data_IF_654216843148
#
_entry.id   IF_654216843148
#
_cell.length_a   1.000
_cell.length_b   1.000
_cell.length_c   1.000
_cell.angle_alpha   90.00
_cell.angle_beta   90.00
_cell.angle_gamma   90.00
#
_symmetry.space_group_name_H-M   'P 1'
#
loop_
_entity.id
_entity.type
_entity.pdbx_description
1 polymer ?
#
# COMPACT_ATOMS: atom_id res chain seq x y z
N UNK A 1 16.07 18.52 0.36
CA UNK A 1 17.11 17.52 -0.11
C UNK A 1 16.48 16.24 1.74
N UNK A 2 16.61 15.33 1.04
CA UNK A 2 16.75 13.95 1.98
C UNK A 2 17.70 13.54 2.57
N UNK A 3 18.22 13.97 3.43
CA UNK A 3 19.63 13.60 4.35
C UNK A 3 19.69 11.73 4.55
N UNK A 4 19.75 11.37 3.36
CA UNK A 4 20.23 10.05 2.97
C UNK A 4 21.97 9.57 3.41
N UNK A 5 22.44 10.77 4.02
CA UNK A 5 23.87 10.42 4.53
C UNK A 5 24.06 10.34 6.07
N UNK A 6 22.64 10.77 6.74
CA UNK A 6 22.72 10.24 7.96
C UNK A 6 22.89 8.72 8.21
N UNK A 7 23.90 8.54 9.51
CA UNK A 7 24.12 7.52 10.12
C UNK A 7 23.91 6.98 10.75
N UNK A 8 22.93 6.06 10.98
CA UNK A 8 22.25 4.89 11.72
C UNK A 8 23.06 4.71 13.09
N UNK A 9 22.61 4.11 13.98
CA UNK A 9 22.94 3.51 15.09
C UNK A 9 24.29 2.23 15.16
N UNK A 10 23.00 1.65 13.60
CA UNK A 10 23.80 0.70 13.00
C UNK A 10 25.58 1.11 12.32
N UNK A 11 25.94 2.01 12.76
CA UNK A 11 27.06 2.12 11.70
C UNK A 11 26.98 2.64 10.06
N UNK A 12 26.11 2.25 9.53
CA UNK A 12 25.74 2.74 8.35
C UNK A 12 25.12 3.72 8.26
N UNK A 13 24.90 4.31 6.79
CA UNK A 13 23.91 5.08 6.25
C UNK A 13 22.73 4.73 5.27
N UNK A 14 21.43 5.09 4.82
CA UNK A 14 20.62 4.83 3.78
C UNK A 14 21.34 5.02 2.21
N UNK A 15 21.91 5.83 2.45
CA UNK A 15 22.62 5.49 0.82
C UNK A 15 23.36 4.10 0.87
N UNK A 16 24.42 3.54 2.07
CA UNK A 16 25.19 2.68 2.10
C UNK A 16 24.02 1.23 2.11
N UNK A 17 23.02 1.57 2.88
CA UNK A 17 21.92 0.25 2.48
C UNK A 17 21.72 0.40 0.96
N UNK A 18 21.13 1.69 0.37
CA UNK A 18 20.81 1.42 -0.65
C UNK A 18 21.67 0.70 -1.89
N UNK A 19 23.00 1.06 -1.85
CA UNK A 19 23.91 0.56 -2.55
C UNK A 19 23.97 -0.85 -2.51
N UNK A 20 24.11 -1.46 -0.90
CA UNK A 20 24.15 -3.25 -1.41
C UNK A 20 22.69 -3.72 -1.89
N UNK A 21 21.39 -2.54 -1.61
CA UNK A 21 20.18 -3.09 -1.85
C UNK A 21 20.52 -3.48 -3.65
N UNK A 22 20.49 -2.40 -4.41
CA UNK A 22 20.80 -2.25 -5.96
C UNK A 22 21.75 -3.12 -6.27
N UNK A 23 22.80 -3.47 -5.65
CA UNK A 23 24.07 -4.60 -5.76
C UNK A 23 23.27 -5.80 -5.82
N UNK A 24 22.40 -6.28 -4.78
CA UNK A 24 22.09 -7.63 -4.75
C UNK A 24 20.88 -7.81 -5.72
N UNK A 25 19.89 -6.62 -5.78
CA UNK A 25 18.64 -7.02 -6.70
C UNK A 25 19.28 -6.78 -8.70
N UNK A 26 20.76 -6.46 -8.70
CA UNK A 26 21.14 -6.32 -10.14
C UNK A 26 21.80 -7.48 -10.09
N UNK A 27 21.84 -8.34 -9.51
CA UNK A 27 22.50 -9.87 -9.60
C UNK A 27 21.63 -10.76 -9.29
N UNK A 28 20.44 -10.64 -8.84
CA UNK A 28 19.82 -11.71 -8.00
C UNK A 28 18.55 -12.26 -9.16
N UNK A 29 18.23 -14.09 -9.13
CA UNK A 29 17.96 -14.09 -10.48
C UNK A 29 16.14 -14.10 -9.70
N UNK A 30 15.58 -13.90 -10.50
CA UNK A 30 13.97 -14.13 -10.13
C UNK A 30 13.28 -15.17 -9.77
N UNK A 31 14.09 -16.72 -10.10
CA UNK A 31 13.65 -17.90 -8.90
C UNK A 31 14.86 -18.62 -8.27
N UNK A 32 15.66 -18.20 -8.58
CA UNK A 32 16.62 -19.21 -8.12
C UNK A 32 17.93 -18.17 -6.73
N UNK A 33 18.29 -19.36 -6.13
CA UNK A 33 19.33 -18.28 -5.16
C UNK A 33 20.63 -18.38 -5.60
N UNK A 34 21.48 -16.97 -5.49
CA UNK A 34 22.37 -16.09 -6.43
C UNK A 34 23.65 -16.39 -4.98
N UNK A 35 24.35 -16.66 -4.92
CA UNK A 35 25.97 -16.77 -4.02
C UNK A 35 26.44 -14.74 -4.17
N UNK A 36 26.49 -14.40 -3.80
CA UNK A 36 26.96 -13.20 -2.93
C UNK A 36 28.35 -13.17 -2.45
N UNK A 37 29.43 -12.92 -3.40
CA UNK A 37 30.69 -12.98 -3.15
C UNK A 37 31.41 -12.04 -2.51
N UNK A 38 32.04 -12.45 -1.31
CA UNK A 38 32.94 -11.46 -0.22
C UNK A 38 33.72 -10.26 -1.02
N UNK A 39 34.40 -11.14 -2.18
CA UNK A 39 34.97 -9.71 -2.19
C UNK A 39 34.55 -8.55 -3.24
N UNK A 40 32.92 -8.73 -3.79
CA UNK A 40 31.70 -8.10 -4.59
C UNK A 40 31.36 -7.23 -3.76
N UNK A 41 31.28 -7.87 -2.41
CA UNK A 41 30.58 -7.17 -0.99
C UNK A 41 31.31 -5.99 -0.67
N UNK A 42 33.01 -6.31 -0.81
CA UNK A 42 33.61 -5.28 -0.23
C UNK A 42 34.08 -4.07 -0.92
N UNK A 43 33.99 -4.38 -2.25
CA UNK A 43 33.93 -3.24 -3.41
C UNK A 43 33.00 -2.25 -3.26
N UNK A 44 31.82 -2.53 -2.56
CA UNK A 44 30.59 -1.49 -2.55
C UNK A 44 31.25 -0.43 -1.32
N UNK A 45 32.01 -0.64 -1.06
CA UNK A 45 32.40 0.65 -0.21
C UNK A 45 31.89 1.40 0.56
N UNK A 46 30.85 0.40 1.54
CA UNK A 46 30.06 0.41 2.81
C UNK A 46 31.35 0.51 4.05
N UNK A 47 31.43 0.64 4.94
CA UNK A 47 32.08 1.03 5.97
C UNK A 47 31.95 0.02 6.87
N UNK A 48 30.19 -0.24 7.59
CA UNK A 48 30.11 -1.39 8.05
C UNK A 48 29.21 -2.28 7.68
N UNK A 49 30.07 -2.97 6.35
CA UNK A 49 29.06 -3.92 5.44
C UNK A 49 28.95 -5.21 6.37
N UNK A 50 29.44 -5.40 7.63
CA UNK A 50 29.01 -6.72 8.17
C UNK A 50 27.79 -6.59 9.07
N UNK A 51 27.57 -5.53 9.70
CA UNK A 51 26.45 -4.95 10.18
C UNK A 51 24.81 -4.82 9.40
N UNK A 52 25.57 -4.44 8.54
CA UNK A 52 24.30 -4.05 7.54
C UNK A 52 24.32 -5.49 6.69
N UNK A 53 25.04 -6.49 6.39
CA UNK A 53 24.40 -7.82 5.82
C UNK A 53 23.85 -8.54 7.28
N UNK A 54 24.38 -8.59 8.71
CA UNK A 54 23.39 -9.20 9.52
C UNK A 54 22.06 -8.42 9.79
N UNK A 55 22.17 -7.80 9.82
CA UNK A 55 21.07 -6.93 9.87
C UNK A 55 19.72 -7.26 8.54
N UNK A 56 20.24 -7.42 7.83
CA UNK A 56 19.09 -8.29 6.18
C UNK A 56 19.65 -9.46 5.90
N UNK A 57 20.20 -10.59 6.64
CA UNK A 57 20.25 -11.24 6.63
C UNK A 57 19.77 -12.61 7.89
N UNK A 58 19.35 -13.70 7.27
CA UNK A 58 18.42 -14.89 8.03
C UNK A 58 19.59 -15.72 8.41
N UNK A 59 20.32 -15.81 9.46
CA UNK A 59 21.15 -16.65 9.79
C UNK A 59 21.17 -18.40 9.70
N UNK A 60 22.18 -19.11 9.89
CA UNK A 60 21.66 -20.89 9.66
C UNK A 60 21.72 -20.84 11.10
N UNK A 61 21.63 -20.20 12.42
CA UNK A 61 20.63 -20.39 13.35
C UNK A 61 19.31 -20.04 13.33
N UNK A 62 18.79 -19.70 13.19
CA UNK A 62 17.75 -19.10 12.98
C UNK A 62 16.19 -19.70 11.67
N UNK A 63 17.37 -20.03 10.56
CA UNK A 63 16.83 -20.53 9.36
C UNK A 63 15.58 -21.61 9.54
N UNK A 64 14.60 -21.37 9.29
CA UNK A 64 13.22 -22.41 9.59
C UNK A 64 13.64 -23.34 11.05
N UNK A 65 14.29 -22.24 11.81
CA UNK A 65 14.13 -23.19 13.38
C UNK A 65 12.85 -22.98 13.99
N UNK A 66 12.47 -23.60 14.89
CA UNK A 66 10.65 -23.34 15.76
C UNK A 66 9.68 -22.99 14.51
N UNK A 67 10.18 -23.25 13.24
CA UNK A 67 8.88 -22.98 12.39
C UNK A 67 8.32 -24.42 12.32
N UNK A 68 7.20 -24.59 13.03
CA UNK A 68 6.04 -25.47 13.11
C UNK A 68 5.01 -25.62 11.94
N UNK A 69 4.43 -24.71 12.27
CA UNK A 69 3.50 -24.50 11.43
C UNK A 69 3.20 -23.43 10.39
N UNK A 70 2.23 -22.89 9.30
CA UNK A 70 2.33 -21.67 8.77
C UNK A 70 2.31 -20.26 9.60
N UNK A 71 1.49 -20.76 10.73
CA UNK A 71 0.93 -19.65 11.61
C UNK A 71 2.35 -19.17 12.34
N UNK A 72 3.42 -20.04 12.37
CA UNK A 72 4.57 -19.29 13.26
C UNK A 72 4.80 -18.01 12.63
N UNK A 73 4.55 -16.92 13.10
CA UNK A 73 4.83 -15.65 12.65
C UNK A 73 5.83 -14.70 13.01
N UNK A 74 6.23 -15.18 14.53
CA UNK A 74 7.49 -14.70 15.42
C UNK A 74 8.99 -15.12 14.95
N UNK A 75 9.28 -16.03 13.82
CA UNK A 75 10.26 -16.17 13.10
C UNK A 75 10.99 -14.92 11.64
N UNK A 76 11.80 -15.12 11.82
CA UNK A 76 12.86 -14.68 10.75
C UNK A 76 12.55 -15.82 9.39
N UNK A 77 11.70 -15.32 8.74
CA UNK A 77 12.03 -15.33 7.23
C UNK A 77 12.24 -14.76 6.06
N UNK A 78 11.60 -15.30 5.03
CA UNK A 78 11.90 -14.42 3.09
C UNK A 78 11.36 -12.95 2.56
N UNK A 79 9.97 -13.06 3.76
CA UNK A 79 9.26 -11.75 3.51
C UNK A 79 9.73 -10.68 4.75
N UNK A 80 10.90 -10.83 5.47
CA UNK A 80 11.27 -9.70 6.25
C UNK A 80 12.75 -9.68 6.01
N UNK A 81 13.59 -10.68 5.28
CA UNK A 81 15.20 -10.25 5.39
C UNK A 81 15.59 -10.93 3.58
N UNK A 82 15.96 -10.60 3.18
CA UNK A 82 16.58 -10.55 1.60
C UNK A 82 17.26 -11.60 1.29
N UNK A 83 18.00 -11.93 2.76
CA UNK A 83 19.42 -12.15 2.44
C UNK A 83 19.53 -13.88 3.21
N UNK A 84 19.91 -14.85 2.91
CA UNK A 84 20.29 -16.18 3.83
C UNK A 84 22.04 -16.50 3.89
N UNK A 85 22.09 -16.68 5.03
CA UNK A 85 23.83 -17.27 4.98
C UNK A 85 23.52 -19.08 5.44
N UNK A 86 24.19 -19.63 4.52
CA UNK A 86 23.84 -21.06 4.98
C UNK A 86 25.49 -21.54 4.83
N UNK A 87 26.09 -22.63 5.37
CA UNK A 87 27.42 -23.43 5.39
C UNK A 87 28.71 -21.45 5.17
N UNK A 88 28.70 -20.76 5.81
CA UNK A 88 29.64 -19.30 5.80
C UNK A 88 29.19 -19.06 4.61
N UNK A 89 28.58 -19.30 3.43
CA UNK A 89 28.39 -18.28 2.53
C UNK A 89 27.08 -17.34 2.60
N UNK A 90 26.93 -16.12 1.87
CA UNK A 90 25.29 -15.57 1.26
C UNK A 90 24.98 -15.98 0.46
N UNK A 91 23.65 -15.94 0.54
CA UNK A 91 22.93 -15.78 -0.68
C UNK A 91 21.38 -15.15 -1.16
N UNK A 92 21.78 -14.57 -2.35
CA UNK A 92 20.03 -13.35 -2.19
C UNK A 92 18.79 -14.63 -2.88
N UNK A 93 17.94 -14.37 -1.75
CA UNK A 93 16.78 -14.71 -2.22
C UNK A 93 16.12 -14.53 -3.51
N UNK A 94 15.72 -15.54 -4.31
CA UNK A 94 15.28 -15.27 -5.26
C UNK A 94 14.35 -13.91 -5.04
N UNK A 95 14.11 -12.89 -6.35
CA UNK A 95 13.74 -11.09 -6.59
C UNK A 95 12.56 -11.43 -6.23
N UNK A 96 11.77 -12.39 -6.62
CA UNK A 96 10.02 -12.63 -6.52
C UNK A 96 9.56 -12.69 -5.05
N UNK A 97 10.71 -13.15 -4.49
CA UNK A 97 10.40 -13.42 -3.14
C UNK A 97 11.51 -12.62 -2.11
N UNK A 98 12.36 -12.06 -1.70
CA UNK A 98 13.04 -11.83 -1.29
C UNK A 98 13.10 -9.71 -1.66
N UNK A 99 12.66 -9.44 -2.44
CA UNK A 99 12.51 -7.89 -2.58
C UNK A 99 11.72 -6.99 -1.97
N UNK A 100 10.79 -7.47 -1.00
CA UNK A 100 10.18 -6.93 -0.19
C UNK A 100 10.79 -6.68 1.11
N UNK A 101 11.43 -8.33 1.67
CA UNK A 101 12.40 -8.30 2.61
C UNK A 101 13.31 -6.99 2.62
N UNK A 102 13.68 -5.87 1.84
CA UNK A 102 14.66 -4.93 1.59
C UNK A 102 14.23 -4.10 3.08
N UNK A 103 12.41 -3.61 1.91
CA UNK A 103 11.58 -2.62 2.84
C UNK A 103 11.76 -3.46 4.49
N UNK A 104 11.22 -4.05 4.67
CA UNK A 104 11.28 -4.89 5.89
C UNK A 104 12.40 -5.06 6.85
N UNK A 105 13.44 -5.34 6.44
CA UNK A 105 14.68 -5.12 7.28
C UNK A 105 15.09 -3.52 7.73
N UNK A 106 14.90 -2.85 6.79
CA UNK A 106 15.11 -1.21 6.60
C UNK A 106 14.09 -0.48 8.09
N UNK A 107 13.27 -1.26 7.78
CA UNK A 107 11.87 -1.00 9.18
C UNK A 107 12.13 -1.07 10.38
N UNK A 108 12.88 -2.61 10.07
CA UNK A 108 13.08 -3.17 11.60
C UNK A 108 14.46 -2.02 12.13
N UNK A 109 15.16 -1.99 11.15
CA UNK A 109 16.49 -1.34 12.07
C UNK A 109 16.30 0.17 12.42
N UNK A 110 15.48 0.99 11.27
CA UNK A 110 14.95 2.10 11.91
C UNK A 110 14.15 2.02 13.53
N UNK A 111 12.77 1.09 13.52
CA UNK A 111 12.16 0.79 14.81
C UNK A 111 12.92 0.38 15.90
N UNK A 112 13.74 0.21 15.76
CA UNK A 112 14.73 -0.64 17.07
C UNK A 112 16.12 0.04 17.69
N UNK A 113 16.19 1.65 16.75
CA UNK A 113 16.50 2.88 16.84
C UNK A 113 16.41 3.49 17.79
N UNK A 114 14.68 3.51 17.68
CA UNK A 114 13.93 4.57 18.66
C UNK A 114 13.40 3.98 19.24
N UNK A 115 13.71 4.51 20.94
CA UNK A 115 11.82 4.18 21.74
C UNK A 115 10.87 3.92 21.28
N UNK A 116 9.82 3.11 22.50
CA UNK A 116 8.84 2.81 21.84
C UNK A 116 7.54 4.27 21.59
N UNK A 117 8.34 4.38 22.45
CA UNK A 117 7.30 6.30 22.79
C UNK A 117 7.55 7.21 21.39
N UNK A 118 8.72 6.91 20.11
CA UNK A 118 8.84 7.54 19.26
C UNK A 118 8.73 6.87 17.61
N UNK A 119 8.28 5.06 18.05
CA UNK A 119 7.74 4.31 16.92
C UNK A 119 6.68 5.10 16.13
N UNK A 120 5.25 5.18 16.51
CA UNK A 120 4.42 6.41 15.95
C UNK A 120 4.91 7.11 15.23
N UNK A 121 5.43 8.19 15.63
CA UNK A 121 6.38 9.32 14.62
C UNK A 121 7.22 8.62 13.68
N UNK A 122 8.03 7.93 13.71
CA UNK A 122 8.40 7.16 12.32
C UNK A 122 7.28 6.63 11.33
N UNK A 123 6.25 5.64 11.62
CA UNK A 123 5.10 5.64 11.50
C UNK A 123 4.35 6.59 10.82
N UNK A 124 4.06 7.61 11.30
CA UNK A 124 3.37 8.69 10.91
C UNK A 124 4.64 9.95 9.42
N UNK A 125 6.01 9.67 9.75
CA UNK A 125 6.87 9.85 8.72
C UNK A 125 6.87 9.25 7.39
N UNK A 126 6.83 8.03 7.49
CA UNK A 126 6.69 6.78 6.87
C UNK A 126 5.77 6.95 5.57
N UNK A 127 4.27 7.39 6.55
CA UNK A 127 3.12 7.78 5.79
C UNK A 127 3.12 8.96 4.88
N UNK A 128 4.03 10.42 5.74
CA UNK A 128 4.04 11.32 4.76
C UNK A 128 5.26 11.06 3.50
N UNK A 129 5.96 10.32 3.71
CA UNK A 129 7.24 10.44 2.89
C UNK A 129 6.42 9.29 1.27
N UNK A 130 5.46 8.77 1.75
CA UNK A 130 4.66 7.84 0.74
C UNK A 130 4.13 8.92 -0.24
N UNK A 131 3.13 9.62 0.62
CA UNK A 131 2.50 10.67 0.48
C UNK A 131 3.30 11.86 -0.40
N UNK A 132 4.79 12.51 -0.24
CA UNK A 132 5.47 13.44 -1.26
C UNK A 132 5.96 12.15 -2.37
N UNK A 133 6.31 11.29 -2.27
CA UNK A 133 6.51 10.63 -3.47
C UNK A 133 5.77 9.96 -4.24
N UNK A 134 4.32 9.96 -3.90
CA UNK A 134 3.17 9.63 -4.76
C UNK A 134 3.22 11.13 -5.58
N UNK A 135 3.28 12.10 -5.11
CA UNK A 135 3.14 13.54 -5.49
C UNK A 135 3.79 14.11 -6.12
N UNK A 136 5.82 13.83 -6.06
CA UNK A 136 6.33 14.07 -6.85
C UNK A 136 6.41 13.04 -8.37
N UNK A 137 5.87 11.72 -8.16
CA UNK A 137 5.76 11.31 -9.79
C UNK A 137 4.77 11.54 -10.16
N UNK A 138 3.30 11.71 -9.78
CA UNK A 138 2.28 12.22 -10.70
C UNK A 138 3.44 13.72 -11.22
N UNK A 139 3.62 14.31 -10.87
CA UNK A 139 4.19 15.86 -11.15
C UNK A 139 5.07 15.54 -12.45
N UNK A 140 5.99 14.58 -11.76
CA UNK A 140 7.42 13.77 -13.32
C UNK A 140 6.12 13.03 -14.47
N UNK A 141 5.16 13.47 -14.31
CA UNK A 141 4.23 12.70 -15.21
C UNK A 141 3.08 13.25 -15.96
N UNK A 142 3.41 14.63 -15.38
CA UNK A 142 2.96 15.71 -16.15
C UNK A 142 1.74 15.80 -15.65
N UNK A 143 1.06 14.71 -14.50
CA UNK A 143 -0.50 15.50 -13.88
C UNK A 143 -0.66 16.40 -12.91
N UNK A 144 -1.52 17.21 -12.73
CA UNK A 144 -1.65 18.03 -11.81
C UNK A 144 -2.86 17.47 -10.93
N UNK A 145 -2.62 17.45 -9.53
CA UNK A 145 -3.47 17.25 -8.34
C UNK A 145 -3.67 18.42 -7.23
N UNK A 146 -4.61 18.05 -6.34
CA UNK A 146 -5.07 19.32 -5.19
C UNK A 146 -5.22 17.75 -4.01
N UNK A 147 -4.92 18.93 -2.93
CA UNK A 147 -5.28 17.95 -1.31
C UNK A 147 -6.12 18.88 -0.38
N UNK A 148 -6.16 18.21 0.74
CA UNK A 148 -6.61 19.54 1.95
C UNK A 148 -7.30 19.05 2.65
N UNK A 149 -7.85 19.84 3.31
CA UNK A 149 -8.57 19.72 4.79
C UNK A 149 -9.93 20.51 3.93
N UNK A 150 -11.43 19.98 4.13
CA UNK A 150 -12.62 20.41 4.12
C UNK A 150 -13.11 21.76 4.39
N UNK A 151 -13.40 22.52 3.57
CA UNK A 151 -13.62 24.18 4.49
C UNK A 151 -14.89 23.62 5.53
N UNK A 152 -15.10 24.72 6.37
CA UNK A 152 -16.19 24.33 7.48
C UNK A 152 -17.81 24.46 6.41
N UNK A 153 -18.35 23.76 7.16
CA UNK A 153 -18.94 23.26 8.58
C UNK A 153 -18.39 21.49 8.49
N UNK A 154 -18.04 20.71 7.15
CA UNK A 154 -17.25 19.79 7.10
C UNK A 154 -15.56 19.75 7.55
N UNK A 155 -15.86 18.12 8.03
CA UNK A 155 -14.63 18.18 9.27
C UNK A 155 -13.83 16.65 8.01
N UNK A 156 -12.56 16.67 8.20
CA UNK A 156 -11.89 15.49 7.62
C UNK A 156 -11.36 16.07 6.26
N UNK A 157 -10.47 15.41 5.47
CA UNK A 157 -9.22 16.06 4.15
C UNK A 157 -9.29 14.56 3.19
N UNK A 158 -9.05 15.40 1.93
CA UNK A 158 -8.49 14.37 1.22
C UNK A 158 -6.97 14.44 0.47
N UNK A 159 -6.79 13.37 0.60
CA UNK A 159 -5.20 12.80 0.38
C UNK A 159 -4.50 13.62 -0.44
N UNK A 160 -5.31 12.92 -1.73
CA UNK A 160 -5.03 13.61 -2.89
C UNK A 160 -6.38 13.44 -3.76
N UNK A 161 -6.57 14.33 -4.73
CA UNK A 161 -7.09 14.22 -5.75
C UNK A 161 -6.85 14.86 -7.24
N UNK A 162 -7.08 14.08 -8.57
CA UNK A 162 -6.28 14.06 -9.76
C UNK A 162 -7.96 13.97 -10.41
N UNK A 163 -8.00 15.33 -10.85
CA UNK A 163 -9.32 16.09 -12.20
C UNK A 163 -8.79 15.49 -13.39
N UNK A 164 -9.29 14.75 -14.12
CA UNK A 164 -9.47 14.25 -15.73
C UNK A 164 -10.64 14.59 -16.32
N UNK A 165 -10.79 14.79 -17.36
CA UNK A 165 -12.18 15.19 -18.60
C UNK A 165 -13.51 14.69 -17.79
N UNK A 166 -13.36 13.14 -18.23
CA UNK A 166 -14.26 11.90 -17.68
C UNK A 166 -14.33 11.60 -16.43
N UNK A 167 -13.65 11.69 -15.32
CA UNK A 167 -13.74 11.48 -13.98
C UNK A 167 -13.01 12.05 -12.90
N UNK A 168 -13.14 12.06 -11.33
CA UNK A 168 -12.37 12.47 -10.69
C UNK A 168 -11.51 11.36 -10.12
N UNK A 169 -10.56 11.39 -9.69
CA UNK A 169 -9.48 10.21 -8.71
C UNK A 169 -9.09 10.84 -7.78
N UNK A 170 -9.95 10.04 -6.89
CA UNK A 170 -9.43 10.12 -5.17
C UNK A 170 -9.06 9.44 -4.52
N UNK A 171 -7.30 9.66 -4.38
CA UNK A 171 -6.66 8.68 -3.30
C UNK A 171 -6.32 9.18 -1.93
N UNK A 172 -6.33 7.76 -1.33
CA UNK A 172 -6.65 7.82 -0.06
C UNK A 172 -4.93 6.98 0.26
N UNK A 173 -4.27 7.10 1.06
CA UNK A 173 -3.40 6.72 1.46
C UNK A 173 -2.89 5.73 2.73
N UNK A 174 -2.72 4.79 3.02
CA UNK A 174 -2.29 3.91 4.29
C UNK A 174 -1.02 3.37 3.95
N UNK A 175 -0.35 3.80 5.35
CA UNK A 175 0.76 3.07 5.28
C UNK A 175 1.28 1.36 5.48
N UNK A 176 -0.01 0.97 6.02
CA UNK A 176 -0.69 -0.49 6.51
C UNK A 176 -0.17 -1.26 5.46
N UNK A 177 0.49 -2.50 5.89
CA UNK A 177 0.41 -3.80 5.12
C UNK A 177 0.03 -4.90 5.56
N UNK A 178 -0.63 -6.18 5.48
CA UNK A 178 -0.57 -6.88 6.13
C UNK A 178 0.58 -7.32 7.39
N UNK A 179 0.48 -7.94 8.61
CA UNK A 179 1.00 -7.93 9.28
C UNK A 179 1.60 -9.15 9.43
N UNK A 180 2.64 -9.63 9.69
CA UNK A 180 3.17 -10.67 10.09
C UNK A 180 2.28 -11.61 10.11
N UNK A 181 1.57 -11.79 11.50
CA UNK A 181 0.07 -13.06 12.17
C UNK A 181 -0.63 -12.91 10.51
N UNK A 182 -1.28 -11.77 10.10
CA UNK A 182 -2.09 -12.05 8.86
C UNK A 182 -1.54 -12.90 7.64
N UNK A 183 -0.16 -12.30 7.38
CA UNK A 183 0.48 -12.88 6.35
C UNK A 183 0.65 -14.48 6.63
N UNK A 184 0.59 -15.03 7.86
CA UNK A 184 0.90 -16.37 8.61
C UNK A 184 -0.34 -17.22 8.17
N UNK A 185 -1.72 -16.48 7.61
CA UNK A 185 -2.65 -16.93 7.67
C UNK A 185 -3.81 -17.16 8.86
N UNK A 186 -3.46 -16.34 9.62
CA UNK A 186 -4.21 -15.40 10.87
C UNK A 186 -5.54 -14.68 10.52
N UNK A 187 -7.07 -15.06 10.19
CA UNK A 187 -7.80 -14.83 9.32
C UNK A 187 -8.41 -13.56 9.96
N UNK A 188 -8.63 -13.33 11.79
CA UNK A 188 -9.00 -12.29 11.92
C UNK A 188 -7.75 -11.45 11.97
N UNK A 189 -6.62 -11.07 11.75
CA UNK A 189 -5.68 -10.50 11.71
C UNK A 189 -5.87 -10.04 10.19
N UNK A 190 -5.99 -10.70 9.48
CA UNK A 190 -5.91 -10.72 7.35
C UNK A 190 -7.14 -9.64 7.26
N UNK A 191 -8.45 -9.97 8.31
CA UNK A 191 -9.47 -9.00 8.80
C UNK A 191 -9.71 -7.52 8.94
N UNK A 192 -8.79 -7.52 10.56
CA UNK A 192 -8.49 -6.31 11.04
C UNK A 192 -7.52 -4.96 9.78
N UNK A 193 -6.28 -5.83 9.28
CA UNK A 193 -5.67 -5.29 8.38
C UNK A 193 -6.48 -4.79 7.16
N UNK A 194 -7.52 -5.28 6.79
CA UNK A 194 -8.34 -4.64 5.61
C UNK A 194 -8.98 -3.89 5.79
N UNK A 195 -9.76 -4.27 7.29
CA UNK A 195 -10.34 -2.87 7.59
C UNK A 195 -9.70 -1.56 8.02
N UNK A 196 -8.93 -1.55 8.55
CA UNK A 196 -7.83 -0.60 9.04
C UNK A 196 -6.99 -0.33 7.93
N UNK A 197 -6.99 -0.49 6.53
CA UNK A 197 -6.59 -0.27 5.09
C UNK A 197 -7.67 0.30 4.19
N UNK A 198 -7.81 -0.93 3.40
CA UNK A 198 -8.91 -0.48 2.51
C UNK A 198 -10.51 0.15 3.00
N UNK A 199 -10.76 -0.45 3.76
CA UNK A 199 -12.43 0.22 4.04
C UNK A 199 -12.02 1.79 4.81
N UNK A 200 -11.40 1.49 5.87
CA UNK A 200 -11.13 3.09 6.15
C UNK A 200 -10.48 4.28 5.18
N UNK A 201 -9.88 3.87 4.28
CA UNK A 201 -9.56 4.34 3.08
C UNK A 201 -10.80 5.11 2.14
N UNK A 202 -11.26 3.82 1.95
CA UNK A 202 -12.30 3.70 0.72
C UNK A 202 -13.94 4.62 1.55
N UNK A 203 -13.59 4.81 2.59
CA UNK A 203 -14.44 5.59 3.87
C UNK A 203 -14.57 7.05 3.39
N UNK A 204 -13.17 7.50 3.54
CA UNK A 204 -12.66 8.51 3.33
C UNK A 204 -12.63 9.12 1.70
N UNK A 205 -12.21 8.37 0.87
CA UNK A 205 -12.89 8.73 -0.77
C UNK A 205 -14.06 8.91 -0.93
N UNK A 206 -14.91 8.03 -0.27
CA UNK A 206 -16.26 8.30 -0.34
C UNK A 206 -17.00 9.60 0.06
N UNK A 207 -16.70 9.68 1.17
CA UNK A 207 -16.72 10.86 1.91
C UNK A 207 -16.94 11.94 1.19
N UNK A 208 -15.23 11.92 0.25
CA UNK A 208 -15.24 13.45 -0.51
C UNK A 208 -16.53 13.19 -1.84
N UNK A 209 -16.94 12.04 -2.05
CA UNK A 209 -17.40 11.84 -3.47
C UNK A 209 -18.29 12.21 -2.93
N UNK A 210 -19.07 11.74 -1.85
CA UNK A 210 -20.70 12.21 -1.29
C UNK A 210 -21.08 13.46 -0.82
N UNK A 211 -19.80 14.76 -0.55
CA UNK A 211 -19.48 16.18 -0.53
C UNK A 211 -20.06 16.49 -1.97
N UNK A 212 -18.91 16.07 -2.98
CA UNK A 212 -19.45 16.75 -4.66
C UNK A 212 -20.65 16.13 -5.30
N UNK A 213 -21.10 14.96 -4.64
CA UNK A 213 -22.85 14.75 -5.08
C UNK A 213 -23.46 16.00 -4.65
N UNK A 214 -23.92 16.10 -3.22
CA UNK A 214 -24.33 16.62 -2.58
C UNK A 214 -24.27 18.26 -2.73
N UNK A 215 -23.06 18.84 -3.47
CA UNK A 215 -22.75 19.78 -3.13
C UNK A 215 -22.63 20.23 -4.46
N UNK A 216 -22.40 19.43 -5.65
CA UNK A 216 -21.65 20.06 -6.43
C UNK A 216 -20.23 20.09 -6.88
N UNK A 217 -19.53 20.20 -5.88
CA UNK A 217 -18.22 20.54 -5.79
C UNK A 217 -17.95 20.47 -4.58
N UNK A 218 -16.37 20.32 -3.70
CA UNK A 218 -15.76 20.33 -2.67
C UNK A 218 -14.35 21.24 -2.79
N UNK A 219 -14.29 21.89 -1.99
CA UNK A 219 -13.40 23.19 -1.61
C UNK A 219 -12.05 22.73 -0.64
N UNK A 220 -10.89 22.52 -1.34
CA UNK A 220 -9.86 21.78 -0.39
C UNK A 220 -9.22 22.99 0.06
N UNK A 221 -8.64 23.09 1.58
CA UNK A 221 -7.21 24.26 2.14
C UNK A 221 -6.38 23.16 1.76
N UNK A 222 -5.21 23.49 1.51
CA UNK A 222 -3.49 23.00 1.32
C UNK A 222 -3.15 23.30 2.49
N UNK A 223 -3.78 23.87 3.08
CA UNK A 223 -2.75 24.16 4.24
C UNK A 223 -1.73 25.44 4.62
N UNK A 224 -1.79 26.06 3.93
CA UNK A 224 -0.94 26.65 2.83
C UNK A 224 -1.33 28.12 2.70
N UNK A 225 -2.58 28.48 2.98
CA UNK A 225 -3.92 29.42 2.60
C UNK A 225 -4.76 29.40 0.90
N UNK A 226 -3.66 28.45 -0.20
CA UNK A 226 -4.46 28.38 -1.36
C UNK A 226 -6.04 27.03 -0.88
N UNK A 227 -7.26 27.41 -1.19
CA UNK A 227 -8.32 26.80 -1.43
C UNK A 227 -8.93 26.61 -2.93
N UNK A 228 -8.79 25.01 -3.24
CA UNK A 228 -9.01 24.68 -4.65
C UNK A 228 -10.27 24.07 -4.78
N UNK A 229 -11.24 24.21 -5.39
CA UNK A 229 -12.35 23.99 -6.08
C UNK A 229 -12.36 22.68 -6.79
N UNK A 230 -12.92 21.74 -6.23
CA UNK A 230 -12.97 20.20 -7.37
C UNK A 230 -14.64 20.36 -7.78
N UNK A 231 -15.42 20.39 -8.50
CA UNK A 231 -16.03 20.52 -9.09
C UNK A 231 -16.66 18.94 -9.62
N UNK A 232 -17.96 18.65 -9.35
CA UNK A 232 -18.64 17.23 -9.76
C UNK A 232 -18.58 16.94 -11.54
N UNK A 233 -19.19 18.11 -11.48
CA UNK A 233 -20.04 18.27 -12.96
C UNK A 233 -20.25 17.02 -14.25
N UNK A 234 -20.57 16.07 -13.62
CA UNK A 234 -21.26 14.65 -14.09
C UNK A 234 -20.38 13.84 -13.90
N UNK A 235 -19.47 14.39 -13.78
CA UNK A 235 -18.12 13.10 -13.79
C UNK A 235 -17.66 11.94 -12.90
N UNK A 236 -17.59 10.79 -12.98
CA UNK A 236 -17.61 9.91 -12.28
C UNK A 236 -16.73 10.05 -11.29
N UNK A 237 -16.37 9.73 -9.95
CA UNK A 237 -15.40 9.20 -9.13
C UNK A 237 -14.73 8.21 -8.74
N UNK A 238 -13.70 7.77 -9.36
CA UNK A 238 -12.72 6.38 -8.71
C UNK A 238 -11.82 6.60 -7.46
N UNK A 239 -13.02 5.81 -6.64
CA UNK A 239 -12.08 5.92 -5.08
C UNK A 239 -10.88 4.92 -5.52
N UNK A 240 -9.59 5.55 -4.66
CA UNK A 240 -8.61 4.75 -5.07
C UNK A 240 -7.77 4.69 -3.45
N UNK A 241 -7.97 3.63 -2.45
CA UNK A 241 -7.22 2.92 -1.80
C UNK A 241 -5.50 2.84 -2.30
N UNK A 242 -4.32 3.30 -1.63
CA UNK A 242 -2.96 3.43 -1.86
C UNK A 242 -2.74 2.52 -0.22
N UNK A 243 -1.96 1.32 -0.86
CA UNK A 243 -1.09 0.08 0.45
C UNK A 243 0.01 0.70 0.08
N UNK A 244 1.07 0.65 1.18
CA UNK A 244 2.57 0.83 0.91
C UNK A 244 3.01 -0.86 0.40
N UNK A 245 2.27 -1.62 1.12
CA UNK A 245 2.59 -3.31 0.58
C UNK A 245 1.72 -4.13 -0.06
N UNK A 246 1.89 -5.29 -0.70
CA UNK A 246 0.81 -5.97 -1.22
C UNK A 246 0.23 -6.46 -0.18
N UNK A 247 -1.68 -6.94 -0.63
CA UNK A 247 -2.44 -7.73 -0.04
C UNK A 247 -2.40 -8.70 -0.77
N UNK A 248 -1.84 -9.30 -2.13
CA UNK A 248 -1.50 -10.15 -3.14
C UNK A 248 -3.03 -10.28 -3.56
N UNK A 249 -4.04 -11.51 -3.40
CA UNK A 249 -4.98 -11.29 -4.14
C UNK A 249 -6.64 -10.66 -3.77
N UNK A 250 -6.31 -10.34 -2.35
CA UNK A 250 -7.35 -8.94 -2.07
C UNK A 250 -7.23 -7.99 -2.49
N UNK A 251 -6.46 -7.78 -3.33
CA UNK A 251 -6.59 -6.48 -4.20
C UNK A 251 -7.07 -6.42 -5.08
N UNK A 252 -7.61 -7.99 -5.58
CA UNK A 252 -8.48 -7.98 -6.63
C UNK A 252 -10.05 -7.62 -6.46
N UNK A 253 -10.00 -6.24 -7.97
CA UNK A 253 -11.36 -5.57 -7.95
C UNK A 253 -12.77 -6.54 -7.74
N UNK A 254 -12.84 -7.56 -8.23
CA UNK A 254 -13.77 -8.20 -7.85
C UNK A 254 -14.36 -8.91 -6.24
N UNK A 255 -13.13 -9.01 -5.51
CA UNK A 255 -12.76 -9.54 -4.03
C UNK A 255 -13.41 -8.34 -3.39
N UNK A 256 -12.59 -6.81 -3.90
CA UNK A 256 -12.76 -6.11 -3.01
C UNK A 256 -14.84 -5.57 -3.59
N UNK A 257 -14.74 -5.58 -4.20
CA UNK A 257 -16.35 -5.57 -4.26
C UNK A 257 -17.64 -6.14 -3.64
N UNK A 258 -16.89 -7.44 -3.64
CA UNK A 258 -17.84 -8.39 -2.83
C UNK A 258 -17.45 -8.19 -1.50
N UNK A 259 -15.88 -8.15 -1.00
CA UNK A 259 -16.24 -7.49 0.45
C UNK A 259 -17.04 -6.09 0.83
N UNK A 260 -17.00 -4.77 0.05
CA UNK A 260 -17.43 -4.26 0.23
C UNK A 260 -19.08 -4.14 0.59
N UNK A 261 -19.59 -4.81 -0.18
CA UNK A 261 -21.27 -5.37 -0.41
C UNK A 261 -21.50 -6.50 0.99
N UNK A 262 -20.61 -7.11 1.08
CA UNK A 262 -21.08 -7.91 2.22
C UNK A 262 -20.72 -7.19 3.67
N UNK A 263 -19.81 -5.98 3.93
CA UNK A 263 -19.60 -5.45 4.57
C UNK A 263 -20.76 -4.25 5.38
N UNK A 264 -21.56 -4.06 4.15
CA UNK A 264 -22.54 -3.06 4.37
C UNK A 264 -23.76 -3.52 4.73
N UNK A 265 -23.62 -4.64 4.35
CA UNK A 265 -25.37 -5.77 4.51
C UNK A 265 -24.60 -6.35 6.00
N UNK A 266 -23.58 -6.62 6.72
CA UNK A 266 -23.59 -7.63 7.87
C UNK A 266 -22.88 -6.54 8.63
N UNK A 267 -22.80 -6.92 10.08
CA UNK A 267 -21.80 -6.58 11.21
C UNK A 267 -20.96 -7.86 11.25
N UNK A 268 -19.69 -7.54 11.60
CA UNK A 268 -18.46 -8.14 11.89
C UNK A 268 -19.43 -8.46 13.56
N UNK A 269 -18.98 -10.22 13.71
CA UNK A 269 -18.47 -10.49 14.98
C UNK A 269 -17.51 -11.40 15.72
N UNK A 270 -16.77 -10.21 16.51
CA UNK A 270 -15.37 -11.18 16.63
C UNK A 270 -15.38 -12.20 17.80
N UNK A 271 -15.82 -13.35 17.67
CA UNK A 271 -15.43 -14.41 18.47
C UNK A 271 -14.06 -14.73 18.74
N UNK A 272 -13.41 -14.64 19.46
CA UNK A 272 -11.68 -15.20 19.65
C UNK A 272 -11.91 -15.10 21.10
N UNK A 273 -11.22 -16.04 21.35
CA UNK A 273 -10.64 -17.11 22.53
C UNK A 273 -9.54 -16.60 23.13
N UNK A 274 -9.04 -16.15 22.35
CA UNK A 274 -7.71 -14.98 22.51
C UNK A 274 -7.97 -13.75 23.37
N UNK A 275 -6.59 -13.35 24.23
CA UNK A 275 -6.01 -12.29 24.93
C UNK A 275 -6.07 -11.08 23.90
N UNK A 276 -6.60 -10.86 22.47
CA UNK A 276 -6.39 -9.79 21.81
C UNK A 276 -7.31 -8.72 21.66
N UNK A 277 -7.02 -8.23 23.14
CA UNK A 277 -7.76 -7.04 23.24
C UNK A 277 -8.11 -5.44 21.90
N UNK A 278 -6.58 -5.47 21.65
CA UNK A 278 -7.02 -4.27 20.74
C UNK A 278 -7.25 -5.13 19.09
N UNK A 279 -7.36 -6.01 19.13
CA UNK A 279 -8.62 -6.56 17.54
C UNK A 279 -9.77 -6.67 18.04
N UNK A 280 -10.66 -7.01 19.16
CA UNK A 280 -11.32 -6.41 19.52
C UNK A 280 -12.07 -5.48 19.79
N UNK A 281 -11.12 -4.16 19.84
CA UNK A 281 -11.59 -2.71 19.63
C UNK A 281 -11.30 -2.45 18.50
N UNK A 282 -10.46 -2.60 17.49
CA UNK A 282 -10.52 -2.28 16.25
C UNK A 282 -11.88 -2.71 15.48
N UNK A 283 -12.23 -4.19 15.73
CA UNK A 283 -13.85 -4.55 14.80
C UNK A 283 -14.97 -3.87 15.41
N UNK A 284 -14.80 -3.55 16.83
CA UNK A 284 -15.80 -2.90 17.46
C UNK A 284 -15.83 -0.94 16.83
N UNK A 285 -14.36 -0.78 16.77
CA UNK A 285 -14.46 0.74 16.43
C UNK A 285 -14.97 0.42 14.78
N UNK A 286 -14.64 -0.10 14.08
CA UNK A 286 -14.75 -0.45 12.78
C UNK A 286 -16.45 -0.27 12.50
N UNK A 287 -17.33 -1.39 12.99
CA UNK A 287 -18.66 -1.86 13.28
C UNK A 287 -19.58 0.02 13.68
N UNK A 288 -19.09 0.76 14.49
CA UNK A 288 -19.40 1.79 14.67
C UNK A 288 -19.45 2.46 13.40
N UNK A 289 -17.86 2.62 13.01
CA UNK A 289 -17.66 3.71 11.99
C UNK A 289 -18.23 3.22 10.54
N UNK A 290 -18.92 1.84 10.55
CA UNK A 290 -19.66 1.20 9.36
C UNK A 290 -20.95 1.64 9.50
N UNK A 291 -22.12 1.87 10.76
CA UNK A 291 -23.32 2.28 10.66
C UNK A 291 -23.12 3.62 10.21
N UNK A 292 -22.16 4.66 10.19
CA UNK A 292 -22.22 5.76 9.89
C UNK A 292 -22.06 5.76 8.07
N UNK A 293 -21.31 4.83 7.83
CA UNK A 293 -21.09 4.60 6.20
C UNK A 293 -22.19 4.75 5.61
N UNK A 294 -22.86 3.22 5.77
CA UNK A 294 -23.91 2.74 5.50
C UNK A 294 -25.48 3.47 4.93
N UNK A 295 -25.29 4.84 6.05
CA UNK A 295 -26.07 6.17 5.85
C UNK A 295 -25.88 6.74 4.85
N UNK A 296 -24.26 7.21 4.75
CA UNK A 296 -24.06 7.99 2.88
C UNK A 296 -24.28 7.33 2.14
N UNK A 297 -24.24 5.63 1.66
CA UNK A 297 -24.20 4.54 0.80
C UNK A 297 -25.44 4.25 0.17
N UNK A 298 -26.07 4.55 1.66
CA UNK A 298 -27.79 4.28 1.21
C UNK A 298 -28.28 5.51 0.68
N UNK A 299 -27.89 6.55 1.10
CA UNK A 299 -28.27 7.78 0.44
C UNK A 299 -27.98 7.57 -1.12
N UNK A 300 -26.30 7.79 -1.36
CA UNK A 300 -26.10 7.54 -2.75
C UNK A 300 -26.71 6.28 -3.53
N UNK A 301 -26.91 5.32 -2.98
CA UNK A 301 -28.20 4.47 -3.60
C UNK A 301 -29.32 5.07 -3.23
N UNK A 302 -30.38 5.64 -3.03
CA UNK A 302 -31.51 6.02 -3.04
C UNK A 302 -31.04 7.55 -4.00
N UNK A 303 -30.05 7.85 -4.05
CA UNK A 303 -30.20 9.19 -4.76
C UNK A 303 -29.35 9.01 -6.76
N UNK A 304 -28.75 7.56 -6.90
CA UNK A 304 -28.36 7.54 -7.77
C UNK A 304 -28.98 6.43 -8.41
N UNK A 305 -28.83 6.12 -10.06
CA UNK A 305 -29.11 5.31 -10.54
C UNK A 305 -28.62 3.52 -10.38
N UNK A 306 -29.99 3.21 -9.65
CA UNK A 306 -30.04 1.84 -8.40
C UNK A 306 -29.28 0.93 -9.48
N UNK A 307 -28.87 0.89 -10.35
CA UNK A 307 -28.50 -0.50 -11.25
C UNK A 307 -27.19 -0.46 -11.10
N UNK A 308 -26.65 0.05 -10.62
CA UNK A 308 -24.62 -0.10 -10.51
C UNK A 308 -24.37 -0.06 -9.04
N UNK A 309 -23.29 -1.57 -8.74
CA UNK A 309 -22.57 -1.27 -7.61
C UNK A 309 -22.01 -0.79 -7.34
N UNK A 310 -22.31 0.29 -6.08
CA UNK A 310 -21.85 1.50 -5.56
C UNK A 310 -20.13 1.24 -5.63
N UNK A 311 -20.08 0.38 -5.24
CA UNK A 311 -18.25 -0.43 -5.13
C UNK A 311 -17.67 -0.22 -6.71
N UNK A 312 -18.38 -0.03 -7.98
CA UNK A 312 -17.89 -0.22 -9.24
C UNK A 312 -16.52 0.47 -9.43
N UNK A 313 -16.51 1.68 -8.96
CA UNK A 313 -15.63 2.61 -9.25
C UNK A 313 -14.54 2.48 -8.03
N UNK A 314 -14.35 1.24 -7.40
CA UNK A 314 -13.43 1.42 -6.07
C UNK A 314 -12.15 0.82 -6.16
N UNK A 315 -11.14 0.48 -6.22
CA UNK A 315 -9.49 0.43 -6.04
C UNK A 315 -8.89 0.18 -5.00
N UNK A 316 -8.37 -0.57 -4.83
CA UNK A 316 -7.15 -1.13 -4.17
C UNK A 316 -6.43 -1.42 -4.79
N UNK A 317 -4.93 -0.74 -4.39
CA UNK A 317 -3.82 -0.96 -5.19
C UNK A 317 -2.86 -1.12 -4.55
N UNK A 318 -1.75 -1.69 -4.74
CA UNK A 318 -0.07 -1.33 -3.94
C UNK A 318 0.77 0.39 -4.76
N UNK A 319 1.40 0.39 -3.70
CA UNK A 319 2.69 1.07 -4.59
C UNK A 319 2.77 1.06 -5.43
N UNK A 320 3.31 -0.24 -6.01
CA UNK A 320 3.97 -0.58 -7.29
C UNK A 320 2.89 -0.67 -8.29
N UNK A 321 1.94 -1.39 -7.71
CA UNK A 321 0.80 -1.43 -8.97
C UNK A 321 0.34 0.03 -9.51
N UNK A 322 0.16 0.90 -8.60
CA UNK A 322 0.34 2.33 -8.65
C UNK A 322 1.42 3.40 -10.05
N UNK A 323 2.44 2.94 -9.60
CA UNK A 323 3.91 2.93 -10.41
C UNK A 323 3.55 2.76 -11.86
N UNK A 324 3.29 1.05 -11.81
CA UNK A 324 2.73 0.75 -13.30
C UNK A 324 1.92 1.32 -13.60
N UNK A 325 1.01 1.86 -13.53
CA UNK A 325 -0.33 2.42 -14.07
C UNK A 325 0.01 3.97 -14.26
N UNK A 326 0.83 4.81 -13.49
CA UNK A 326 1.45 5.75 -13.61
C UNK A 326 2.99 5.87 -15.11
N UNK A 327 3.40 4.72 -15.26
CA UNK A 327 4.63 4.39 -16.10
C UNK A 327 4.49 4.93 -17.08
N UNK A 328 3.42 4.56 -17.69
CA UNK A 328 2.93 5.29 -19.02
C UNK A 328 2.11 6.19 -19.30
N UNK A 329 1.53 7.10 -18.41
CA UNK A 329 0.77 8.27 -18.51
C UNK A 329 1.29 9.39 -18.69
N UNK A 330 0.70 10.67 -19.20
CA UNK A 330 1.94 11.50 -19.34
C UNK A 330 0.68 12.94 -18.89
N UNK A 331 -0.52 12.64 -18.75
CA UNK A 331 -1.40 13.76 -18.06
C UNK A 331 -2.40 13.11 -17.23
N UNK A 332 -3.68 13.58 -16.44
CA UNK A 332 -4.72 13.13 -15.62
C UNK A 332 -5.57 12.68 -16.73
N UNK A 333 -6.02 12.12 -18.17
CA UNK A 333 -6.67 11.81 -18.73
C UNK A 333 -6.13 10.17 -18.88
N UNK A 334 -4.74 10.25 -19.12
CA UNK A 334 -4.39 9.13 -19.41
C UNK A 334 -4.04 8.25 -18.39
N UNK A 335 -3.93 8.87 -17.37
CA UNK A 335 -3.95 7.85 -15.91
C UNK A 335 -5.20 7.52 -15.16
N UNK A 336 -6.00 8.41 -15.48
CA UNK A 336 -7.34 7.73 -16.08
C UNK A 336 -8.07 6.37 -16.65
N UNK A 337 -7.57 6.69 -18.00
CA UNK A 337 -7.43 5.85 -19.11
C UNK A 337 -6.90 4.53 -18.58
N UNK A 338 -5.65 4.90 -17.84
CA UNK A 338 -4.58 3.40 -17.27
C UNK A 338 -5.13 2.49 -16.18
N UNK A 339 -5.71 3.55 -15.22
CA UNK A 339 -6.26 3.06 -14.46
C UNK A 339 -7.72 2.27 -14.74
N UNK A 340 -8.14 2.44 -15.82
CA UNK A 340 -9.90 2.36 -16.33
C UNK A 340 -9.66 0.94 -17.03
N UNK A 341 -8.08 0.17 -17.60
CA UNK A 341 -8.15 -0.36 -18.57
C UNK A 341 -8.53 -1.71 -18.07
N UNK A 342 -8.36 -1.92 -16.98
CA UNK A 342 -9.07 -3.29 -15.92
C UNK A 342 -10.12 -3.45 -15.69
N UNK A 343 -10.85 -2.37 -15.83
CA UNK A 343 -11.95 -1.66 -14.94
C UNK A 343 -12.71 -2.73 -15.28
N UNK A 344 -13.27 -3.28 -16.66
CA UNK A 344 -14.38 -4.09 -16.74
C UNK A 344 -14.15 -5.75 -17.33
N UNK A 345 -12.91 -6.03 -16.43
CA UNK A 345 -12.33 -7.13 -16.75
C UNK A 345 -12.65 -8.17 -15.39
N UNK A 346 -12.70 -9.31 -15.86
CA UNK A 346 -12.96 -10.09 -14.86
C UNK A 346 -12.07 -11.94 -15.44
N UNK A 347 -11.22 -11.99 -15.08
CA UNK A 347 -10.19 -13.36 -15.46
C UNK A 347 -10.14 -14.16 -14.52
N UNK A 348 -10.77 -14.13 -12.93
CA UNK A 348 -10.78 -15.17 -12.33
C UNK A 348 -9.42 -15.05 -12.13
N UNK A 349 -8.45 -14.34 -12.34
CA UNK A 349 -6.66 -14.94 -12.17
C UNK A 349 -6.16 -14.13 -10.49
N UNK A 350 -7.01 -13.23 -9.95
CA UNK A 350 -7.20 -12.66 -8.76
C UNK A 350 -5.44 -12.32 -9.20
N UNK A 351 -4.95 -11.53 -9.81
CA UNK A 351 -3.31 -11.34 -10.45
C UNK A 351 -4.08 -9.81 -11.14
N UNK A 352 -3.32 -9.01 -10.35
CA UNK A 352 -3.46 -7.33 -10.92
C UNK A 352 -2.31 -7.09 -12.50
N UNK A 353 -0.90 -7.29 -12.10
CA UNK A 353 -0.10 -7.99 -13.28
C UNK A 353 -0.72 -8.68 -14.28
N UNK A 354 -0.92 -10.07 -14.14
CA UNK A 354 -1.75 -10.88 -14.93
C UNK A 354 -2.63 -10.68 -16.42
N UNK A 355 -3.79 -9.83 -15.48
CA UNK A 355 -4.64 -9.43 -15.84
C UNK A 355 -4.48 -8.08 -16.62
N UNK A 356 -3.88 -7.17 -16.50
CA UNK A 356 -3.58 -6.08 -17.25
C UNK A 356 -2.36 -6.49 -18.03
N UNK A 357 -1.67 -7.29 -18.22
CA UNK A 357 -0.83 -7.85 -19.05
C UNK A 357 -1.53 -8.62 -20.80
N UNK A 358 -2.34 -9.11 -20.12
CA UNK A 358 -3.54 -9.99 -21.05
C UNK A 358 -4.23 -8.73 -21.31
N UNK A 359 -5.00 -7.84 -20.91
CA UNK A 359 -5.76 -6.76 -21.80
C UNK A 359 -5.06 -5.91 -22.86
N UNK A 360 -3.60 -5.52 -22.25
CA UNK A 360 -2.73 -4.84 -23.23
C UNK A 360 -2.30 -5.77 -24.61
N UNK A 361 -2.47 -7.00 -24.17
CA UNK A 361 -2.14 -7.98 -25.05
C UNK A 361 -3.32 -8.35 -26.66
N UNK A 362 -4.45 -8.17 -25.61
CA UNK A 362 -5.92 -8.17 -26.31
C UNK A 362 -6.09 -7.25 -27.39
N UNK A 363 -5.41 -5.97 -26.95
CA UNK A 363 -5.77 -4.44 -27.24
C UNK A 363 -4.66 -4.09 -28.23
N UNK A 364 -3.61 -5.15 -28.58
CA UNK A 364 -2.51 -4.42 -29.52
C UNK A 364 -1.37 -3.69 -28.77
N UNK A 365 -1.41 -3.50 -27.27
CA UNK A 365 -0.40 -2.65 -27.12
C UNK A 365 0.94 -3.56 -26.48
N UNK A 366 1.83 -2.83 -26.83
CA UNK A 366 2.95 -3.46 -26.42
C UNK A 366 3.59 -3.64 -24.94
N UNK A 367 3.16 -5.17 -24.34
CA UNK A 367 3.47 -5.68 -23.27
C UNK A 367 4.98 -4.74 -22.24
#
# INVERSE_FOLDING_TARGET
>A
MRNTSRVLESGYTFDEYGRLMNYVLSVADAVKFVELRKNKLNKLGIKAIEQLIDDVVIGDDVLNKGFRTPLDEEKENATNKPLIKANGKIYALPATIGSWGWFEALMTVVRNQEKEDNQKDIDKEVGKLIEDYIKEKLIEKGATYCYGTYLPPEKGEADLVVEATNGIMLFEMKKKSLTRKAKSGNEFKIVADLLGSLIDSQAQCFRTSHLMIRDGYVDLNDGNGNVTRVEKQGRTAECISICLGTFGPLQDRMLIKSIMDEICNKSLIAEYDGNDKQTIKDVNKFNKDMQKWILFLNEERANGDSKTNPFFNSWFLDLEQLMLIMQNSNSNDELLARLRETKYINMGSYNFYRERRMVRMVNGNKV
#
